data_IF_266192601719
#
_entry.id   IF_266192601719
#
_cell.length_a   1.000
_cell.length_b   1.000
_cell.length_c   1.000
_cell.angle_alpha   90.00
_cell.angle_beta   90.00
_cell.angle_gamma   90.00
#
_symmetry.space_group_name_H-M   'P 1'
#
loop_
_entity.id
_entity.type
_entity.pdbx_description
1 polymer ?
#
# COMPACT_ATOMS: atom_id res chain seq x y z
N UNK A 1 -11.26 -18.86 17.70
CA UNK A 1 -11.87 -17.92 16.52
C UNK A 1 -9.85 -17.18 16.22
N UNK A 2 -9.36 -18.57 15.49
CA UNK A 2 -7.97 -17.69 15.08
C UNK A 2 -8.55 -16.44 14.14
N UNK A 3 -8.52 -15.36 14.74
CA UNK A 3 -8.20 -14.58 12.97
C UNK A 3 -7.33 -14.51 12.15
N UNK A 4 -7.49 -14.61 11.05
CA UNK A 4 -7.12 -15.03 9.98
C UNK A 4 -6.77 -13.74 9.14
N UNK A 5 -4.89 -13.23 8.94
CA UNK A 5 -5.09 -11.59 8.00
C UNK A 5 -5.52 -12.50 6.64
N UNK A 6 -5.81 -10.78 6.34
CA UNK A 6 -6.22 -10.82 4.46
C UNK A 6 -4.11 -11.07 3.98
N UNK A 7 -4.63 -11.89 3.05
CA UNK A 7 -3.54 -12.12 1.88
C UNK A 7 -2.83 -11.17 1.39
N UNK A 8 -3.32 -9.91 1.27
CA UNK A 8 -3.60 -8.34 0.97
C UNK A 8 -1.97 -7.79 1.65
N UNK A 9 -2.30 -8.49 2.78
CA UNK A 9 -1.39 -7.89 3.60
C UNK A 9 -1.39 -5.96 3.84
N UNK A 10 -0.59 -5.46 3.56
CA UNK A 10 -0.14 -4.19 3.91
C UNK A 10 -1.01 -3.22 2.21
N UNK A 11 -1.34 -4.20 0.96
CA UNK A 11 -1.81 -3.67 0.44
C UNK A 11 -3.48 -3.96 0.32
N UNK A 12 -3.92 -4.25 1.82
CA UNK A 12 -5.35 -4.84 1.58
C UNK A 12 -6.00 -3.31 1.93
N UNK A 13 -7.12 -3.22 1.47
CA UNK A 13 -8.25 -2.34 1.59
C UNK A 13 -9.04 -1.55 2.24
N UNK A 14 -9.37 -2.67 3.37
CA UNK A 14 -9.76 -2.53 5.18
C UNK A 14 -8.25 -3.08 5.67
N UNK A 15 -6.79 -2.87 5.86
CA UNK A 15 -6.35 -3.00 6.42
C UNK A 15 -6.52 -1.79 7.49
N UNK A 16 -6.39 -2.29 8.85
CA UNK A 16 -6.15 -1.64 9.92
C UNK A 16 -4.53 -1.05 10.20
N UNK A 17 -5.15 -0.29 10.54
CA UNK A 17 -3.60 0.52 10.61
C UNK A 17 -3.29 0.93 12.49
N UNK A 18 -1.98 0.74 12.66
CA UNK A 18 -1.91 0.76 13.96
C UNK A 18 -1.11 1.70 13.87
N UNK A 19 -1.37 2.99 14.68
CA UNK A 19 -0.83 4.38 15.00
C UNK A 19 -0.16 4.44 16.28
N UNK A 20 0.82 4.94 16.51
CA UNK A 20 1.42 5.09 17.59
C UNK A 20 1.03 6.35 18.29
N UNK A 21 1.67 6.19 19.38
CA UNK A 21 0.57 7.73 20.58
C UNK A 21 0.65 8.86 19.75
N UNK A 22 1.87 9.20 19.11
CA UNK A 22 1.79 10.47 18.03
C UNK A 22 1.05 10.47 16.62
N UNK A 23 0.28 9.12 16.53
CA UNK A 23 -0.11 9.41 15.18
C UNK A 23 0.34 9.11 14.03
N UNK A 24 1.64 8.37 14.69
CA UNK A 24 2.64 7.87 13.55
C UNK A 24 1.75 6.58 13.22
N UNK A 25 2.15 6.03 11.35
CA UNK A 25 1.65 5.37 11.13
C UNK A 25 2.78 4.17 11.16
N UNK A 26 2.56 3.00 12.30
CA UNK A 26 3.92 1.80 12.81
C UNK A 26 3.15 0.68 11.58
N UNK A 27 2.63 0.27 11.48
CA UNK A 27 2.23 -0.94 10.92
C UNK A 27 0.64 -1.25 10.16
N UNK A 28 0.27 -1.19 8.85
CA UNK A 28 -0.53 -1.81 8.26
C UNK A 28 -0.82 -3.36 8.29
N UNK A 29 -1.97 -3.77 9.06
CA UNK A 29 -1.85 -4.91 8.69
C UNK A 29 -3.06 -5.52 7.80
N UNK A 30 -3.51 -6.65 7.18
CA UNK A 30 -4.16 -6.99 6.97
C UNK A 30 -5.78 -7.16 7.46
N UNK A 31 -6.66 -6.82 7.11
CA UNK A 31 -8.19 -7.20 7.30
C UNK A 31 -8.03 -8.49 7.85
N UNK A 32 -9.25 -8.86 8.93
CA UNK A 32 -9.34 -9.92 9.84
C UNK A 32 -10.10 -10.67 8.47
N UNK A 33 -10.11 -12.21 8.23
CA UNK A 33 -11.14 -13.34 7.39
C UNK A 33 -10.95 -14.30 8.34
N UNK A 34 -12.12 -15.05 7.53
CA UNK A 34 -12.64 -16.11 8.54
C UNK A 34 -11.99 -17.34 8.71
N UNK A 35 -11.29 -17.62 6.93
CA UNK A 35 -10.22 -18.80 6.72
C UNK A 35 -9.07 -18.27 6.36
N UNK A 36 -8.05 -19.27 6.72
CA UNK A 36 -6.24 -18.92 6.45
C UNK A 36 -6.39 -18.76 5.17
N UNK A 37 -5.49 -18.04 4.66
CA UNK A 37 -5.00 -18.02 3.02
C UNK A 37 -6.49 -18.00 2.08
N UNK A 38 -6.95 -16.53 2.51
CA UNK A 38 -8.54 -15.73 1.71
C UNK A 38 -7.90 -14.51 1.72
N UNK A 39 -8.73 -13.70 0.85
CA UNK A 39 -8.50 -12.44 0.41
C UNK A 39 -9.62 -11.52 1.26
N UNK A 40 -10.12 -10.73 1.80
CA UNK A 40 -10.84 -9.79 2.52
C UNK A 40 -12.13 -9.98 1.60
N UNK A 41 -13.24 -9.35 1.65
CA UNK A 41 -14.39 -9.53 0.88
C UNK A 41 -13.85 -7.94 -0.02
N UNK A 42 -13.49 -7.38 0.52
CA UNK A 42 -13.24 -5.98 -0.41
C UNK A 42 -12.21 -6.01 -1.00
N UNK A 43 -11.20 -6.59 -0.81
CA UNK A 43 -9.82 -7.32 -2.21
C UNK A 43 -10.21 -7.72 -2.74
N UNK A 44 -11.04 -8.82 -2.63
CA UNK A 44 -11.91 -10.18 -3.56
C UNK A 44 -12.52 -9.41 -4.42
N UNK A 45 -13.30 -8.40 -4.01
CA UNK A 45 -14.21 -7.76 -4.81
C UNK A 45 -13.56 -6.83 -5.88
N UNK A 46 -12.84 -5.92 -5.14
CA UNK A 46 -11.71 -5.16 -6.18
C UNK A 46 -10.77 -5.79 -7.31
N UNK A 47 -10.17 -7.12 -7.24
CA UNK A 47 -9.62 -7.88 -7.69
C UNK A 47 -10.62 -8.25 -9.10
N UNK A 48 -11.73 -8.90 -8.32
CA UNK A 48 -12.44 -9.98 -9.69
C UNK A 48 -13.20 -8.69 -10.50
N UNK A 49 -13.71 -7.06 -9.51
CA UNK A 49 -14.06 -6.17 -10.75
C UNK A 49 -13.00 -6.14 -11.92
N UNK A 50 -11.51 -6.09 -11.51
CA UNK A 50 -10.63 -5.76 -12.37
C UNK A 50 -10.65 -6.73 -13.60
N UNK A 51 -9.81 -7.78 -12.82
CA UNK A 51 -10.06 -8.88 -13.93
C UNK A 51 -11.17 -9.49 -14.22
N UNK A 52 -12.39 -9.42 -14.14
CA UNK A 52 -13.67 -9.46 -15.25
C UNK A 52 -13.25 -8.23 -16.43
N UNK A 53 -13.05 -7.08 -16.34
CA UNK A 53 -12.92 -6.18 -17.19
C UNK A 53 -12.30 -5.91 -17.92
N UNK A 54 -10.60 -6.93 -17.63
CA UNK A 54 -9.81 -6.54 -18.64
C UNK A 54 -10.07 -7.46 -20.09
N UNK A 55 -10.70 -8.42 -20.56
CA UNK A 55 -11.20 -8.91 -21.76
C UNK A 55 -12.21 -7.77 -22.42
N UNK A 56 -12.10 -6.47 -22.00
CA UNK A 56 -13.15 -5.99 -22.32
C UNK A 56 -12.18 -4.54 -22.58
N UNK A 57 -11.19 -4.21 -21.87
CA UNK A 57 -9.96 -3.11 -21.82
C UNK A 57 -8.73 -3.65 -23.02
N UNK A 58 -8.56 -5.42 -23.14
CA UNK A 58 -7.83 -5.65 -24.13
C UNK A 58 -8.63 -5.54 -25.81
N UNK A 59 -9.77 -5.96 -25.76
CA UNK A 59 -10.53 -5.42 -26.83
C UNK A 59 -10.70 -3.98 -27.05
N UNK A 60 -10.32 -3.19 -26.61
CA UNK A 60 -10.72 -1.50 -26.37
C UNK A 60 -9.10 -1.20 -26.72
N UNK A 61 -8.29 -1.30 -26.14
CA UNK A 61 -6.90 -2.01 -27.01
C UNK A 61 -6.81 -1.74 -28.08
N UNK A 62 -7.29 -3.30 -28.57
CA UNK A 62 -6.98 -3.92 -29.68
C UNK A 62 -7.65 -2.67 -30.87
N UNK A 63 -8.70 -2.18 -30.58
CA UNK A 63 -9.37 -1.31 -31.77
C UNK A 63 -8.94 -0.11 -31.59
N UNK A 64 -8.44 0.43 -30.66
CA UNK A 64 -7.21 1.81 -30.44
C UNK A 64 -6.22 1.42 -31.01
N UNK A 65 -5.77 0.33 -31.72
CA UNK A 65 -3.76 0.29 -31.50
C UNK A 65 -3.69 0.45 -33.01
N UNK A 66 -4.30 1.35 -34.20
CA UNK A 66 -3.86 1.58 -35.39
C UNK A 66 -4.12 3.05 -34.91
N UNK A 67 -4.82 3.63 -34.10
CA UNK A 67 -5.31 5.33 -33.32
C UNK A 67 -3.31 5.78 -33.31
N UNK A 68 -3.31 6.72 -33.48
CA UNK A 68 -1.73 7.27 -33.00
C UNK A 68 -2.45 8.31 -32.01
N UNK A 69 -1.68 8.25 -30.70
CA UNK A 69 -1.56 9.51 -29.83
C UNK A 69 -0.90 10.55 -30.87
N UNK A 70 -1.85 11.47 -30.70
CA UNK A 70 -1.06 13.18 -31.21
C UNK A 70 -0.39 13.09 -29.72
N UNK A 71 1.24 13.67 -29.93
CA UNK A 71 1.83 13.61 -28.81
C UNK A 71 1.64 15.24 -28.91
N UNK A 72 1.19 16.16 -27.98
CA UNK A 72 0.62 17.31 -27.64
C UNK A 72 2.05 18.23 -27.38
N UNK A 73 3.35 17.39 -27.20
CA UNK A 73 4.82 17.85 -26.64
C UNK A 73 5.70 18.84 -27.44
N UNK A 74 5.94 19.45 -27.27
CA UNK A 74 7.43 20.43 -27.93
C UNK A 74 7.99 18.97 -28.69
N UNK A 75 8.53 19.67 -30.30
CA UNK A 75 8.71 18.67 -31.18
C UNK A 75 10.66 18.67 -31.29
N UNK A 76 10.75 17.50 -30.32
CA UNK A 76 12.29 17.26 -29.87
C UNK A 76 12.83 16.60 -31.48
N UNK A 77 13.60 16.99 -32.17
CA UNK A 77 14.39 16.49 -33.26
C UNK A 77 15.24 15.66 -32.88
N UNK A 78 14.85 14.00 -32.83
CA UNK A 78 15.81 13.12 -32.94
C UNK A 78 15.47 12.29 -34.06
N UNK A 79 16.20 11.44 -34.54
CA UNK A 79 17.09 10.53 -35.44
C UNK A 79 15.31 9.65 -36.54
N UNK A 80 15.58 9.49 -37.19
CA UNK A 80 14.17 9.15 -37.95
C UNK A 80 14.34 7.61 -37.94
N UNK A 81 13.99 6.84 -36.85
CA UNK A 81 13.09 5.59 -36.95
C UNK A 81 12.53 5.21 -37.25
N UNK A 82 12.14 4.44 -38.28
CA UNK A 82 10.90 4.16 -39.14
C UNK A 82 9.74 4.30 -38.40
N UNK A 83 8.64 5.19 -38.85
CA UNK A 83 7.43 4.91 -38.35
C UNK A 83 6.69 4.28 -38.04
N UNK A 84 6.60 2.76 -36.96
CA UNK A 84 5.97 1.93 -37.09
C UNK A 84 5.00 2.09 -37.13
N UNK A 85 3.39 2.04 -37.52
CA UNK A 85 2.45 2.40 -37.83
C UNK A 85 1.26 1.90 -36.50
N UNK A 86 1.66 0.84 -36.13
CA UNK A 86 1.18 1.03 -34.30
C UNK A 86 1.36 1.25 -33.29
N UNK A 87 1.08 1.21 -32.39
CA UNK A 87 1.37 1.72 -30.94
C UNK A 87 1.92 0.67 -30.63
N UNK A 88 3.46 0.14 -30.01
CA UNK A 88 4.31 -0.69 -29.22
C UNK A 88 3.35 -0.73 -28.32
N UNK A 89 3.58 0.21 -27.34
CA UNK A 89 3.18 0.21 -25.99
C UNK A 89 2.09 -0.74 -25.39
N UNK A 90 0.72 -0.15 -26.80
CA UNK A 90 -0.23 -0.64 -26.65
C UNK A 90 -0.50 -2.40 -26.95
N UNK A 91 0.38 -2.85 -27.58
CA UNK A 91 0.65 -3.87 -28.40
C UNK A 91 1.17 -4.92 -27.09
N UNK A 92 2.22 -4.24 -26.70
CA UNK A 92 3.25 -4.68 -25.80
C UNK A 92 2.14 -5.08 -24.50
N UNK A 93 1.26 -3.85 -24.07
CA UNK A 93 0.32 -3.83 -22.80
C UNK A 93 -0.78 -5.33 -22.79
N UNK A 94 -1.06 -5.60 -24.36
CA UNK A 94 -1.87 -6.57 -24.90
C UNK A 94 -1.60 -7.76 -24.71
N UNK A 95 0.01 -8.29 -24.86
CA UNK A 95 0.82 -9.54 -24.63
C UNK A 95 0.77 -9.56 -23.17
N UNK A 96 1.21 -8.50 -22.29
CA UNK A 96 1.17 -8.82 -20.88
C UNK A 96 -0.23 -8.89 -20.04
N UNK A 97 -0.89 -8.48 -20.55
CA UNK A 97 -2.22 -9.33 -20.12
C UNK A 97 -3.04 -10.50 -20.13
N UNK A 98 -2.29 -11.00 -21.77
CA UNK A 98 -2.52 -12.95 -21.84
C UNK A 98 -1.45 -13.26 -21.26
N UNK A 99 -0.53 -13.08 -20.89
CA UNK A 99 0.46 -13.93 -20.63
C UNK A 99 0.25 -14.15 -18.97
N UNK A 100 -0.23 -12.82 -18.58
CA UNK A 100 -0.59 -12.91 -16.99
C UNK A 100 -1.47 -13.69 -16.62
N UNK A 101 -2.68 -13.23 -17.94
CA UNK A 101 -3.56 -13.57 -17.22
C UNK A 101 -3.90 -15.66 -17.72
N UNK A 102 -2.58 -15.88 -18.79
CA UNK A 102 -2.82 -17.78 -18.80
C UNK A 102 -1.60 -18.44 -17.33
N UNK A 103 -0.56 -17.17 -17.16
CA UNK A 103 -0.03 -17.55 -15.92
C UNK A 103 -1.27 -17.94 -14.48
N UNK A 104 -1.99 -16.96 -14.82
CA UNK A 104 -2.84 -16.95 -13.29
C UNK A 104 -3.64 -18.00 -13.55
N UNK A 105 -4.62 -18.52 -14.73
CA UNK A 105 -5.12 -19.61 -15.13
C UNK A 105 -4.14 -20.96 -14.53
N UNK A 106 -2.93 -21.18 -15.10
CA UNK A 106 -2.40 -22.50 -14.79
C UNK A 106 -2.08 -22.32 -13.23
N UNK A 107 -2.16 -21.10 -12.21
CA UNK A 107 -1.60 -21.58 -10.96
C UNK A 107 -3.42 -21.92 -10.78
N UNK A 108 -4.06 -21.51 -11.05
CA UNK A 108 -5.86 -21.75 -10.75
C UNK A 108 -5.66 -23.03 -11.15
N UNK A 109 -5.48 -23.31 -12.20
CA UNK A 109 -6.01 -24.89 -13.00
C UNK A 109 -5.55 -26.07 -12.01
N UNK A 110 -3.77 -25.75 -11.46
CA UNK A 110 -3.25 -26.63 -10.73
C UNK A 110 -3.74 -26.96 -9.07
N UNK A 111 -4.16 -25.74 -8.59
CA UNK A 111 -4.56 -25.55 -7.50
C UNK A 111 -6.34 -26.33 -7.58
N UNK A 112 -6.81 -26.47 -8.74
CA UNK A 112 -8.50 -27.29 -8.27
C UNK A 112 -7.96 -28.70 -9.10
N UNK A 113 -6.75 -29.15 -9.76
CA UNK A 113 -6.42 -30.02 -10.13
C UNK A 113 -7.00 -30.13 -11.69
N UNK A 114 -7.42 -28.59 -12.39
CA UNK A 114 -8.16 -29.24 -13.79
C UNK A 114 -6.97 -28.94 -15.20
N UNK A 115 -7.40 -28.96 -16.52
CA UNK A 115 -6.68 -28.17 -17.39
C UNK A 115 -7.04 -27.19 -17.97
N UNK A 116 -5.56 -26.21 -17.93
CA UNK A 116 -5.35 -24.82 -18.02
C UNK A 116 -5.48 -24.59 -19.57
N UNK A 117 -6.44 -23.59 -19.28
CA UNK A 117 -7.50 -23.56 -20.94
C UNK A 117 -5.99 -22.69 -21.91
N UNK A 118 -6.03 -24.16 -22.59
CA UNK A 118 -4.93 -23.51 -23.87
C UNK A 118 -5.57 -23.16 -25.08
N UNK A 119 -4.84 -22.10 -25.50
CA UNK A 119 -5.37 -21.52 -27.14
C UNK A 119 -5.68 -22.89 -28.20
N UNK A 120 -6.57 -22.36 -28.84
CA UNK A 120 -6.90 -23.41 -29.97
C UNK A 120 -5.65 -23.59 -30.87
N UNK A 121 -4.99 -24.63 -30.25
CA UNK A 121 -4.17 -24.62 -31.69
C UNK A 121 -4.27 -24.80 -33.05
N UNK A 122 -3.66 -23.73 -33.67
CA UNK A 122 -4.31 -23.96 -35.26
C UNK A 122 -3.74 -26.02 -35.50
N UNK A 123 -5.10 -25.91 -36.59
CA UNK A 123 -4.53 -26.84 -36.87
C UNK A 123 -3.65 -26.89 -38.18
N UNK A 124 -2.40 -28.22 -38.26
CA UNK A 124 -1.39 -27.64 -38.61
C UNK A 124 -2.10 -27.40 -40.49
N UNK A 125 -1.22 -26.90 -41.24
CA UNK A 125 -2.42 -26.08 -42.55
C UNK A 125 -2.17 -27.25 -43.63
N UNK A 126 -3.57 -27.84 -43.93
CA UNK A 126 -3.74 -28.72 -44.98
C UNK A 126 -2.52 -28.27 -45.94
N UNK A 127 -1.64 -29.25 -46.60
CA UNK A 127 -0.54 -29.02 -47.46
C UNK A 127 -0.51 -28.74 -48.59
N UNK A 128 -2.35 -28.36 -49.19
CA UNK A 128 -2.25 -27.57 -50.21
C UNK A 128 -3.60 -26.77 -49.95
N UNK A 129 -3.65 -25.35 -49.71
CA UNK A 129 -4.18 -24.37 -49.64
C UNK A 129 -4.24 -23.55 -51.12
N UNK A 130 -4.80 -23.40 -52.03
CA UNK A 130 -5.29 -22.46 -53.12
C UNK A 130 -4.79 -20.97 -52.69
N UNK A 131 -4.69 -20.21 -53.25
CA UNK A 131 -4.28 -19.22 -53.03
C UNK A 131 -5.57 -18.44 -53.31
N UNK A 132 -6.55 -17.71 -51.53
CA UNK A 132 -7.29 -17.36 -51.61
C UNK A 132 -7.49 -16.07 -52.82
N UNK A 133 -8.31 -15.42 -53.31
CA UNK A 133 -8.36 -14.23 -53.89
C UNK A 133 -8.02 -12.80 -53.58
N UNK A 134 -8.28 -12.51 -52.25
CA UNK A 134 -7.87 -11.45 -51.41
C UNK A 134 -6.41 -10.73 -51.20
N UNK A 135 -6.11 -9.41 -51.40
CA UNK A 135 -5.01 -8.73 -51.86
C UNK A 135 -3.90 -8.55 -50.50
N UNK A 136 -4.72 -8.91 -49.30
CA UNK A 136 -4.19 -8.77 -48.17
C UNK A 136 -2.89 -10.10 -48.02
N UNK A 137 -1.98 -9.60 -47.70
CA UNK A 137 -0.50 -10.34 -47.65
C UNK A 137 -0.63 -11.27 -46.60
N UNK A 138 -0.12 -12.68 -46.88
CA UNK A 138 -0.04 -13.57 -45.59
C UNK A 138 0.43 -13.51 -44.38
N UNK A 139 1.33 -12.57 -43.95
CA UNK A 139 1.43 -11.81 -43.01
C UNK A 139 0.66 -11.12 -42.27
N UNK A 140 -0.57 -10.29 -42.96
CA UNK A 140 -1.45 -9.62 -42.57
C UNK A 140 -2.34 -11.25 -41.93
N UNK A 141 -2.80 -10.99 -42.57
CA UNK A 141 -3.61 -12.47 -42.32
C UNK A 141 -3.41 -13.37 -41.14
N UNK A 142 -2.24 -14.01 -40.83
CA UNK A 142 -1.69 -14.81 -40.10
C UNK A 142 -1.69 -14.10 -38.61
N UNK A 143 -1.30 -12.60 -38.83
CA UNK A 143 -0.98 -11.71 -37.96
C UNK A 143 -2.49 -11.22 -36.97
N UNK A 144 -4.00 -11.36 -37.85
CA UNK A 144 -4.92 -10.85 -37.19
C UNK A 144 -5.61 -12.11 -36.74
N UNK A 145 -5.43 -13.84 -37.26
CA UNK A 145 -5.93 -14.66 -36.86
C UNK A 145 -4.97 -15.16 -35.50
N UNK A 146 -4.31 -14.70 -35.34
CA UNK A 146 -3.53 -15.20 -33.98
C UNK A 146 -3.93 -14.03 -33.22
N UNK A 147 -4.34 -12.57 -33.15
CA UNK A 147 -4.56 -12.16 -32.23
C UNK A 147 -6.22 -12.24 -31.75
N UNK A 148 -6.97 -12.83 -32.64
CA UNK A 148 -8.50 -13.05 -32.36
C UNK A 148 -8.36 -14.59 -31.72
N UNK A 149 -7.16 -14.99 -31.26
CA UNK A 149 -7.50 -16.60 -30.42
C UNK A 149 -7.03 -16.06 -28.83
N UNK A 150 -5.73 -14.95 -29.20
CA UNK A 150 -5.35 -14.27 -27.62
C UNK A 150 -6.93 -13.42 -26.94
N UNK A 151 -7.38 -13.07 -27.55
CA UNK A 151 -9.03 -12.31 -26.81
C UNK A 151 -9.82 -13.57 -26.51
N UNK A 152 -9.74 -14.49 -27.21
CA UNK A 152 -10.32 -15.79 -26.61
C UNK A 152 -9.94 -16.71 -25.46
N UNK A 153 -8.42 -16.47 -25.82
CA UNK A 153 -7.94 -17.22 -24.39
C UNK A 153 -7.95 -16.50 -23.38
N UNK A 154 -7.77 -15.36 -23.54
CA UNK A 154 -7.96 -14.49 -22.56
C UNK A 154 -9.25 -14.47 -21.54
N UNK A 155 -10.23 -14.45 -22.14
CA UNK A 155 -12.02 -14.55 -22.02
C UNK A 155 -12.11 -16.19 -21.27
N UNK A 156 -11.49 -17.18 -21.36
CA UNK A 156 -11.40 -18.46 -21.14
C UNK A 156 -10.45 -18.57 -20.01
N UNK A 157 -9.48 -17.88 -19.85
CA UNK A 157 -8.41 -17.24 -18.46
C UNK A 157 -9.05 -17.37 -17.42
N UNK A 158 -9.85 -15.74 -17.76
CA UNK A 158 -10.61 -14.69 -16.78
C UNK A 158 -11.82 -15.55 -16.56
N UNK A 159 -12.50 -16.87 -17.02
CA UNK A 159 -13.70 -17.64 -16.49
C UNK A 159 -12.82 -18.26 -15.61
N UNK A 160 -12.07 -18.52 -15.82
CA UNK A 160 -11.05 -19.63 -14.38
C UNK A 160 -10.94 -19.13 -13.46
N UNK A 161 -10.10 -17.89 -13.34
CA UNK A 161 -9.45 -17.20 -12.67
C UNK A 161 -10.33 -16.31 -11.78
N UNK A 162 -11.32 -15.55 -12.18
CA UNK A 162 -12.42 -14.93 -11.61
C UNK A 162 -13.09 -15.36 -10.25
N UNK A 163 -14.02 -16.94 -10.55
CA UNK A 163 -14.44 -17.73 -9.35
C UNK A 163 -13.59 -18.44 -8.34
N UNK A 164 -12.16 -18.68 -8.56
CA UNK A 164 -11.12 -19.10 -8.15
C UNK A 164 -10.08 -18.53 -7.50
N UNK A 165 -10.72 -16.71 -7.26
CA UNK A 165 -9.39 -15.44 -6.98
C UNK A 165 -8.85 -16.44 -5.64
N UNK A 166 -9.84 -16.83 -4.70
CA UNK A 166 -8.75 -17.34 -3.40
C UNK A 166 -7.90 -18.49 -3.24
N UNK A 167 -8.28 -19.26 -4.39
CA UNK A 167 -7.22 -20.51 -4.29
C UNK A 167 -5.70 -19.70 -5.60
N UNK A 168 -6.17 -18.61 -6.51
CA UNK A 168 -4.72 -18.04 -6.90
C UNK A 168 -4.15 -17.23 -6.02
N UNK A 169 -4.79 -16.73 -4.74
CA UNK A 169 -3.91 -15.84 -3.95
C UNK A 169 -3.54 -16.77 -2.33
N UNK A 170 -3.99 -18.16 -2.71
CA UNK A 170 -3.51 -19.03 -1.38
C UNK A 170 -1.82 -19.70 -2.11
N UNK A 171 -1.76 -19.72 -3.36
CA UNK A 171 -0.91 -20.13 -3.93
C UNK A 171 0.69 -19.71 -3.16
N UNK A 172 1.18 -20.33 -2.55
CA UNK A 172 2.85 -19.97 -1.53
C UNK A 172 3.48 -19.47 -2.56
N UNK A 173 4.23 -20.28 -3.44
CA UNK A 173 5.39 -19.63 -3.96
C UNK A 173 5.24 -21.25 -5.39
N UNK A 174 5.62 -20.22 -6.83
CA UNK A 174 5.69 -20.91 -7.94
C UNK A 174 6.92 -20.06 -8.85
N UNK A 175 7.51 -21.14 -9.68
CA UNK A 175 8.28 -20.65 -10.52
C UNK A 175 8.13 -20.03 -11.74
N UNK A 176 7.75 -18.89 -12.46
CA UNK A 176 7.51 -18.49 -13.65
C UNK A 176 8.49 -18.64 -14.46
N UNK A 177 8.18 -18.57 -15.70
CA UNK A 177 9.19 -18.10 -16.71
C UNK A 177 8.61 -16.74 -16.91
N UNK A 178 8.84 -15.75 -16.47
CA UNK A 178 9.49 -14.28 -16.99
C UNK A 178 10.24 -13.66 -18.16
N UNK A 179 9.68 -13.14 -18.82
CA UNK A 179 10.44 -12.38 -19.60
C UNK A 179 11.19 -11.03 -19.21
N UNK A 180 12.26 -11.03 -18.98
CA UNK A 180 12.80 -9.54 -18.14
C UNK A 180 13.04 -8.97 -19.38
N UNK A 181 12.54 -7.62 -19.60
CA UNK A 181 12.51 -6.34 -20.60
C UNK A 181 14.21 -5.94 -20.88
N UNK A 182 14.85 -5.69 -19.44
CA UNK A 182 15.97 -4.99 -19.17
C UNK A 182 17.08 -6.53 -19.60
N UNK A 183 17.20 -7.09 -19.92
CA UNK A 183 18.68 -8.06 -20.10
C UNK A 183 17.91 -9.28 -21.23
N UNK A 184 16.77 -8.95 -21.97
CA UNK A 184 15.90 -9.41 -23.08
C UNK A 184 16.50 -11.31 -23.00
N UNK A 185 16.09 -11.89 -21.57
CA UNK A 185 16.26 -12.94 -21.23
C UNK A 185 15.07 -13.78 -20.89
N UNK A 186 14.81 -14.99 -20.58
CA UNK A 186 13.81 -15.52 -19.48
C UNK A 186 14.31 -15.72 -18.25
N UNK A 187 14.05 -15.65 -17.34
CA UNK A 187 13.91 -15.52 -15.66
C UNK A 187 13.22 -16.60 -14.72
N UNK A 188 13.80 -17.49 -14.44
CA UNK A 188 12.76 -17.84 -13.46
C UNK A 188 12.49 -16.99 -12.29
N UNK A 189 11.18 -16.49 -11.97
CA UNK A 189 10.87 -15.86 -10.75
C UNK A 189 9.74 -16.32 -10.03
N UNK A 190 9.81 -16.52 -9.02
CA UNK A 190 9.31 -17.36 -7.72
C UNK A 190 8.15 -16.23 -7.76
N UNK A 191 7.10 -16.32 -8.40
CA UNK A 191 5.73 -15.30 -7.69
C UNK A 191 5.14 -15.81 -6.66
N UNK A 192 4.16 -15.19 -5.82
CA UNK A 192 3.10 -15.64 -5.13
C UNK A 192 1.69 -15.30 -5.72
N UNK A 193 1.01 -16.07 -5.75
CA UNK A 193 -0.10 -16.28 -6.47
C UNK A 193 -0.91 -14.86 -6.18
N UNK A 194 -0.82 -14.26 -5.00
CA UNK A 194 -1.22 -12.64 -4.60
C UNK A 194 -0.64 -11.92 -5.39
N UNK A 195 0.49 -11.90 -5.98
CA UNK A 195 1.14 -10.81 -6.76
C UNK A 195 0.83 -11.00 -8.30
N UNK A 196 0.55 -11.82 -8.73
CA UNK A 196 -0.17 -12.05 -9.95
C UNK A 196 -1.50 -11.64 -10.12
N UNK A 197 -2.26 -11.60 -8.94
CA UNK A 197 -3.69 -11.22 -8.77
C UNK A 197 -3.27 -9.64 -8.76
N UNK A 198 -2.34 -9.13 -8.06
CA UNK A 198 -2.18 -7.42 -8.20
C UNK A 198 -1.73 -7.34 -9.77
N UNK A 199 -0.41 -8.04 -10.35
CA UNK A 199 0.08 -7.32 -12.05
C UNK A 199 -1.38 -7.42 -12.82
N UNK A 200 -2.86 -8.49 -12.21
CA UNK A 200 -3.75 -8.20 -13.51
C UNK A 200 -4.62 -7.38 -13.05
N UNK A 201 -4.47 -6.63 -11.92
CA UNK A 201 -5.08 -5.61 -11.53
C UNK A 201 -4.32 -4.13 -11.75
N UNK A 202 -3.02 -4.16 -12.10
CA UNK A 202 -2.41 -3.04 -12.21
C UNK A 202 -2.34 -3.04 -14.00
N UNK A 203 -2.36 -4.14 -15.04
CA UNK A 203 -2.19 -4.19 -16.37
C UNK A 203 -3.86 -3.67 -16.61
N UNK A 204 -4.58 -3.84 -15.84
CA UNK A 204 -6.09 -3.35 -15.83
C UNK A 204 -5.99 -1.88 -15.74
N UNK A 205 -5.64 -1.20 -14.81
CA UNK A 205 -5.41 0.09 -14.62
C UNK A 205 -4.43 0.79 -15.01
N UNK A 206 -3.40 -0.01 -15.92
CA UNK A 206 -2.35 0.89 -17.07
C UNK A 206 -3.27 0.63 -18.44
N UNK A 207 -4.18 -0.32 -18.71
CA UNK A 207 -4.87 -0.50 -19.73
C UNK A 207 -5.91 0.91 -19.91
N UNK A 208 -6.72 0.84 -18.37
CA UNK A 208 -7.47 1.89 -18.37
C UNK A 208 -6.55 3.44 -18.69
N UNK A 209 -5.58 3.53 -18.10
CA UNK A 209 -4.88 4.49 -18.31
C UNK A 209 -3.95 5.45 -19.68
N UNK A 210 -4.26 3.73 -20.69
CA UNK A 210 -3.46 4.21 -21.86
C UNK A 210 -5.15 4.43 -22.99
N UNK A 211 -6.09 3.65 -22.65
CA UNK A 211 -7.32 4.13 -23.28
C UNK A 211 -8.04 5.42 -23.07
N UNK A 212 -6.95 6.33 -22.20
CA UNK A 212 -7.78 7.49 -21.57
C UNK A 212 -9.01 7.68 -20.56
N UNK A 213 -9.07 6.37 -20.67
CA UNK A 213 -10.88 5.58 -19.18
C UNK A 213 -10.47 6.41 -18.00
N UNK A 214 -8.54 6.75 -17.33
CA UNK A 214 -8.80 7.33 -16.48
C UNK A 214 -8.78 8.57 -16.49
N UNK A 215 -9.40 9.51 -15.44
CA UNK A 215 -9.15 10.63 -15.82
C UNK A 215 -7.81 11.00 -15.08
N UNK A 216 -7.37 11.69 -15.59
CA UNK A 216 -6.12 12.20 -15.05
C UNK A 216 -6.76 12.84 -13.78
N UNK A 217 -5.72 12.53 -12.70
CA UNK A 217 -6.22 13.14 -11.13
C UNK A 217 -5.45 14.24 -10.42
N UNK A 218 -5.29 15.59 -10.49
CA UNK A 218 -4.99 16.53 -10.05
C UNK A 218 -4.58 16.35 -8.41
N UNK A 219 -3.68 16.02 -7.55
CA UNK A 219 -3.74 16.52 -6.39
C UNK A 219 -3.32 17.84 -6.24
N UNK A 220 -4.02 17.73 -4.69
CA UNK A 220 -3.81 19.05 -3.86
C UNK A 220 -2.50 18.98 -2.99
N UNK A 221 -1.76 19.97 -2.21
CA UNK A 221 -0.65 19.32 -1.29
C UNK A 221 -1.59 19.77 -0.40
N UNK A 222 -2.50 20.66 -0.11
CA UNK A 222 -3.50 20.82 0.95
C UNK A 222 -3.75 19.16 1.29
N UNK A 223 -4.45 18.50 2.95
CA UNK A 223 -4.82 17.44 2.84
C UNK A 223 -6.08 17.59 3.03
N UNK A 224 -7.16 16.59 3.21
CA UNK A 224 -8.74 16.55 3.62
C UNK A 224 -8.85 16.84 5.10
N UNK A 225 -9.69 18.28 4.84
CA UNK A 225 -9.95 18.81 6.23
C UNK A 225 -10.90 17.91 7.03
N UNK A 226 -11.11 16.84 6.54
CA UNK A 226 -12.21 15.96 7.44
C UNK A 226 -10.77 14.42 8.08
N UNK A 227 -10.21 14.63 7.65
CA UNK A 227 -9.57 12.94 7.47
C UNK A 227 -8.19 13.29 6.95
N UNK A 228 -7.44 14.39 6.99
CA UNK A 228 -6.23 14.51 6.59
C UNK A 228 -5.17 13.76 5.00
N UNK A 229 -6.54 13.09 4.54
CA UNK A 229 -5.63 12.44 3.58
C UNK A 229 -5.57 12.78 2.32
N UNK A 230 -4.50 12.59 1.33
CA UNK A 230 -4.58 12.99 0.09
C UNK A 230 -5.93 12.93 -0.95
N UNK A 231 -6.17 14.62 -1.11
CA UNK A 231 -7.43 14.70 -2.00
C UNK A 231 -6.50 15.22 -3.40
N UNK A 232 -7.91 15.35 -3.96
CA UNK A 232 -7.57 15.02 -5.66
C UNK A 232 -8.73 15.54 -6.40
N UNK A 233 -8.95 16.02 -7.90
CA UNK A 233 -9.79 16.83 -8.70
C UNK A 233 -9.23 15.68 -10.07
N UNK A 234 -10.67 15.01 -10.28
CA UNK A 234 -10.13 14.30 -11.93
C UNK A 234 -10.26 15.70 -12.87
N UNK A 235 -9.49 15.23 -14.02
CA UNK A 235 -9.65 16.09 -15.05
C UNK A 235 -11.45 16.51 -15.73
N UNK A 236 -11.64 17.47 -16.11
CA UNK A 236 -12.85 17.97 -16.39
C UNK A 236 -13.80 17.88 -15.84
N UNK A 237 -13.72 17.70 -14.36
CA UNK A 237 -14.87 17.97 -12.65
C UNK A 237 -14.24 19.06 -12.43
N UNK A 238 -15.01 20.07 -11.74
CA UNK A 238 -14.92 20.87 -10.31
C UNK A 238 -14.82 20.44 -8.90
N UNK A 239 -15.23 19.07 -9.10
CA UNK A 239 -15.19 18.68 -7.68
C UNK A 239 -13.81 17.62 -7.35
N UNK A 240 -13.58 18.02 -5.94
CA UNK A 240 -12.61 17.85 -5.16
C UNK A 240 -13.11 16.67 -4.11
N UNK A 241 -12.33 15.60 -4.16
CA UNK A 241 -12.68 14.27 -3.22
C UNK A 241 -11.74 13.93 -2.61
N UNK A 242 -11.58 13.37 -1.66
CA UNK A 242 -11.12 12.79 -0.89
C UNK A 242 -11.59 11.20 -0.87
N UNK A 243 -10.51 10.38 -1.46
CA UNK A 243 -10.73 8.94 -1.86
C UNK A 243 -10.48 7.95 -0.12
N UNK A 244 -10.09 8.70 0.36
CA UNK A 244 -10.51 7.76 1.79
C UNK A 244 -11.52 7.99 2.37
N UNK A 245 -12.01 9.12 2.70
CA UNK A 245 -13.33 9.21 3.63
C UNK A 245 -14.26 9.45 2.42
N UNK A 246 -14.27 9.74 1.13
CA UNK A 246 -15.61 9.86 0.40
C UNK A 246 -16.10 11.54 0.37
N UNK A 247 -15.66 12.09 1.36
CA UNK A 247 -16.12 13.61 1.35
C UNK A 247 -15.69 14.30 -0.16
N UNK A 248 -16.90 14.86 -0.47
CA UNK A 248 -16.65 15.94 -1.71
C UNK A 248 -16.61 17.31 -1.37
N UNK A 249 -16.40 18.42 -2.34
CA UNK A 249 -16.72 19.55 -2.43
C UNK A 249 -16.07 20.45 -3.71
N UNK A 250 -16.66 21.79 -3.58
CA UNK A 250 -16.37 22.30 -4.79
C UNK A 250 -14.79 22.95 -4.84
N UNK A 251 -14.27 23.12 -5.98
CA UNK A 251 -12.84 23.93 -5.47
C UNK A 251 -12.95 25.26 -5.17
N UNK A 252 -13.52 26.10 -5.36
CA UNK A 252 -14.02 27.21 -3.85
C UNK A 252 -14.34 26.75 -2.70
N UNK A 253 -15.17 25.92 -2.39
CA UNK A 253 -15.03 25.53 -1.05
C UNK A 253 -13.99 24.57 -0.15
N UNK A 254 -13.47 24.13 -1.09
CA UNK A 254 -11.94 23.53 -0.49
C UNK A 254 -10.98 24.41 -0.69
N UNK A 255 -11.30 25.72 -1.73
CA UNK A 255 -9.54 26.99 -1.35
C UNK A 255 -10.01 27.33 0.58
N UNK A 256 -11.75 27.56 0.29
CA UNK A 256 -11.91 28.36 1.84
C UNK A 256 -11.42 27.40 2.88
N UNK A 257 -11.70 25.95 3.05
CA UNK A 257 -10.84 25.18 4.13
C UNK A 257 -9.93 25.18 4.50
N UNK A 258 -9.21 25.06 3.31
CA UNK A 258 -8.25 24.84 2.93
C UNK A 258 -7.56 26.51 3.62
N UNK A 259 -7.88 27.37 3.48
CA UNK A 259 -7.47 28.78 3.89
C UNK A 259 -7.73 28.53 5.58
N UNK A 260 -8.75 28.22 6.08
CA UNK A 260 -9.11 28.47 7.23
C UNK A 260 -8.29 27.85 8.06
N UNK A 261 -8.28 26.07 7.41
CA UNK A 261 -6.84 25.14 8.05
C UNK A 261 -5.13 26.29 8.08
N UNK A 262 -4.91 27.05 7.23
CA UNK A 262 -3.25 27.84 7.13
C UNK A 262 -3.72 28.87 8.08
N UNK A 263 -4.71 29.46 8.32
CA UNK A 263 -5.27 30.62 9.09
C UNK A 263 -5.16 30.38 10.58
N UNK A 264 -5.52 29.13 11.30
CA UNK A 264 -5.73 28.48 12.45
C UNK A 264 -3.53 27.84 12.60
N UNK A 265 -3.77 27.41 12.09
CA UNK A 265 -1.90 27.29 12.38
C UNK A 265 -1.32 28.56 12.44
N UNK A 266 -1.20 29.55 11.57
CA UNK A 266 -0.98 30.82 11.80
C UNK A 266 -1.12 31.43 13.12
N UNK A 267 -2.24 31.41 13.40
CA UNK A 267 -2.87 32.15 14.66
C UNK A 267 -2.05 31.27 15.86
N UNK A 268 -2.13 30.14 15.85
CA UNK A 268 -1.69 29.21 17.18
C UNK A 268 -0.47 29.55 17.17
N UNK A 269 0.51 29.42 15.92
CA UNK A 269 2.36 29.95 16.02
C UNK A 269 2.17 31.31 16.56
N UNK A 270 1.23 32.25 16.30
CA UNK A 270 1.33 33.61 16.81
C UNK A 270 0.82 33.82 18.08
N UNK A 271 0.38 33.06 18.59
CA UNK A 271 -0.27 33.38 20.22
C UNK A 271 1.02 32.28 21.04
N UNK A 272 1.39 31.30 20.17
CA UNK A 272 2.73 30.92 20.92
C UNK A 272 3.71 32.09 21.10
N UNK A 273 3.93 32.62 20.02
CA UNK A 273 5.44 33.35 20.31
C UNK A 273 4.86 34.69 21.38
N UNK A 274 3.19 35.28 21.24
CA UNK A 274 2.86 36.30 21.88
C UNK A 274 3.05 35.93 23.16
N UNK A 275 2.85 34.93 23.73
CA UNK A 275 3.09 33.73 24.88
C UNK A 275 4.03 34.20 25.41
N UNK A 276 4.90 33.54 24.76
CA UNK A 276 6.34 33.54 25.07
C UNK A 276 7.11 34.47 25.12
N UNK A 277 6.81 35.90 24.66
CA UNK A 277 7.11 37.40 24.62
C UNK A 277 6.26 38.38 25.86
N UNK A 278 5.32 37.15 26.43
CA UNK A 278 4.65 37.55 27.37
C UNK A 278 5.53 37.14 28.84
N UNK A 279 5.63 36.12 28.49
CA UNK A 279 6.63 35.22 29.86
C UNK A 279 8.14 35.89 30.04
N UNK A 280 8.64 36.16 28.52
CA UNK A 280 10.12 36.52 28.88
C UNK A 280 10.40 37.89 29.86
N UNK A 281 8.89 38.97 29.37
CA UNK A 281 8.98 40.00 30.09
C UNK A 281 8.54 40.15 31.25
N UNK A 282 7.81 38.93 31.58
CA UNK A 282 7.52 38.54 33.12
C UNK A 282 8.44 38.70 33.85
N UNK A 283 9.25 37.18 33.18
CA UNK A 283 10.86 36.84 34.22
C UNK A 283 11.55 37.97 34.07
N UNK A 284 11.52 39.06 33.29
CA UNK A 284 12.05 39.81 33.38
C UNK A 284 11.91 41.29 34.23
N UNK A 285 11.20 40.81 34.63
CA UNK A 285 10.52 42.06 35.95
C UNK A 285 10.67 41.17 37.01
N UNK A 286 10.40 39.53 37.24
CA UNK A 286 10.62 39.30 38.40
C UNK A 286 12.16 39.16 38.45
N UNK A 287 13.09 38.86 37.73
CA UNK A 287 14.69 39.30 37.54
C UNK A 287 14.56 40.46 38.90
N UNK A 288 14.22 41.46 38.23
CA UNK A 288 14.65 43.07 38.67
C UNK A 288 13.95 43.28 39.75
N UNK A 289 12.68 42.59 40.33
CA UNK A 289 12.23 42.34 41.80
C UNK A 289 13.30 41.75 42.77
N UNK A 290 13.70 40.33 42.06
CA UNK A 290 14.76 40.01 42.90
C UNK A 290 15.93 40.28 43.21
N UNK A 291 16.69 41.31 42.25
CA UNK A 291 17.76 42.41 42.00
C UNK A 291 17.21 43.46 43.19
N UNK A 292 16.30 44.04 43.30
CA UNK A 292 15.64 45.03 44.75
C UNK A 292 15.84 44.77 45.01
N UNK A 293 15.13 43.60 46.08
CA UNK A 293 15.20 42.81 47.09
C UNK A 293 16.41 42.77 47.85
N UNK A 294 17.22 42.44 46.97
CA UNK A 294 19.03 42.03 47.38
C UNK A 294 19.22 43.13 48.13
N UNK A 295 19.31 44.90 47.40
CA UNK A 295 19.75 45.75 47.84
C UNK A 295 19.32 46.03 49.60
N UNK A 296 19.59 45.94 50.27
CA UNK A 296 19.63 46.35 51.67
C UNK A 296 19.06 47.94 51.89
N UNK A 297 19.48 48.64 51.14
CA UNK A 297 19.44 50.43 50.76
C UNK A 297 18.66 50.86 50.23
N UNK A 298 17.17 50.49 49.64
CA UNK A 298 16.50 51.28 48.67
C UNK A 298 15.80 52.74 49.20
N UNK A 299 16.43 53.93 48.73
CA UNK A 299 15.21 54.94 48.71
C UNK A 299 13.76 54.88 48.45
N UNK A 300 13.17 55.46 49.32
CA UNK A 300 11.70 55.64 49.32
C UNK A 300 10.93 55.41 48.24
N UNK A 301 11.67 56.35 47.11
CA UNK A 301 10.85 55.79 45.99
C UNK A 301 11.03 54.05 45.26
N UNK A 302 11.88 53.51 45.52
CA UNK A 302 12.64 52.61 45.16
C UNK A 302 11.65 51.79 45.92
N UNK A 303 11.35 51.64 47.06
CA UNK A 303 10.42 51.07 47.79
C UNK A 303 9.05 51.07 47.58
N UNK A 304 8.66 52.25 47.49
CA UNK A 304 7.09 52.43 46.61
C UNK A 304 7.35 51.56 45.50
N UNK A 305 8.35 51.84 44.29
CA UNK A 305 8.24 51.08 43.03
C UNK A 305 8.12 49.15 43.36
N UNK A 306 8.62 48.78 44.63
CA UNK A 306 8.56 47.41 44.63
C UNK A 306 7.76 46.53 45.79
N UNK A 307 6.61 47.68 46.22
CA UNK A 307 5.31 47.05 46.89
C UNK A 307 4.21 47.27 45.73
N UNK A 308 4.57 47.92 44.22
CA UNK A 308 3.62 47.95 43.09
C UNK A 308 4.18 46.43 42.62
N UNK A 309 5.18 46.07 42.46
CA UNK A 309 6.08 45.23 41.55
C UNK A 309 5.21 44.18 42.69
N UNK A 310 5.26 43.94 43.77
CA UNK A 310 4.83 42.56 44.53
C UNK A 310 3.67 42.45 43.97
N UNK A 311 3.10 43.37 44.45
CA UNK A 311 1.40 43.50 44.11
C UNK A 311 0.89 43.14 42.61
N UNK A 312 1.75 43.39 41.78
CA UNK A 312 1.47 43.14 40.45
C UNK A 312 2.06 41.50 39.99
N UNK A 313 3.01 40.79 40.43
CA UNK A 313 3.50 39.72 40.44
C UNK A 313 3.13 38.88 41.36
N UNK A 314 2.65 38.95 42.60
CA UNK A 314 2.19 38.07 43.27
C UNK A 314 0.90 36.85 42.97
N UNK A 315 0.48 36.85 42.16
CA UNK A 315 -0.24 36.07 41.39
C UNK A 315 0.36 35.49 40.68
N UNK A 316 1.78 35.63 39.58
CA UNK A 316 2.26 35.11 38.50
C UNK A 316 3.27 34.34 39.10
N UNK A 317 3.14 32.79 38.91
CA UNK A 317 4.43 31.21 39.29
C UNK A 317 5.73 32.27 38.94
N UNK A 318 6.87 31.91 39.80
CA UNK A 318 8.12 32.42 39.36
C UNK A 318 8.94 31.40 37.97
N UNK A 319 10.17 32.15 37.47
CA UNK A 319 10.16 31.07 36.01
C UNK A 319 10.75 29.95 37.06
N UNK A 320 11.02 29.48 37.83
CA UNK A 320 11.72 28.50 38.36
C UNK A 320 10.12 27.35 38.36
N UNK A 321 9.11 28.00 38.84
CA UNK A 321 7.75 27.51 39.04
C UNK A 321 7.14 26.95 37.82
N UNK A 322 7.29 28.05 36.90
CA UNK A 322 6.67 27.98 35.38
C UNK A 322 7.36 26.92 34.42
N UNK A 323 9.23 25.98 34.76
CA UNK A 323 9.29 25.39 34.30
C UNK A 323 8.75 23.93 33.94
N UNK A 324 7.85 23.50 33.37
CA UNK A 324 7.23 22.46 32.84
C UNK A 324 8.37 20.98 32.61
N UNK A 325 9.11 21.55 32.00
CA UNK A 325 10.20 20.59 31.67
C UNK A 325 10.94 20.14 33.43
N UNK A 326 10.30 19.09 34.25
CA UNK A 326 11.25 18.05 34.98
C UNK A 326 12.13 17.28 34.48
N UNK A 327 13.02 17.28 35.75
CA UNK A 327 14.39 16.22 35.50
C UNK A 327 13.41 14.73 35.06
N UNK A 328 14.53 14.22 33.74
CA UNK A 328 14.23 13.06 33.13
C UNK A 328 13.45 11.81 34.00
N UNK A 329 13.87 11.42 35.26
CA UNK A 329 13.58 10.63 35.96
C UNK A 329 12.43 11.27 36.73
N UNK A 330 12.07 12.59 36.90
CA UNK A 330 10.45 12.79 37.44
C UNK A 330 9.68 12.79 36.76
N UNK A 331 9.92 13.01 35.21
CA UNK A 331 9.24 12.83 34.24
C UNK A 331 8.73 11.25 34.03
N UNK A 332 9.61 10.43 34.11
CA UNK A 332 9.54 9.15 33.99
C UNK A 332 8.50 8.87 35.08
N UNK A 333 9.00 8.98 36.14
CA UNK A 333 8.11 8.24 37.09
C UNK A 333 6.46 9.37 37.32
N UNK A 334 6.59 10.10 36.70
CA UNK A 334 4.63 10.81 36.27
C UNK A 334 4.15 9.97 35.25
N UNK A 335 4.96 9.51 34.32
CA UNK A 335 4.12 8.86 32.98
C UNK A 335 4.57 7.69 33.96
N UNK A 336 5.19 6.95 34.40
CA UNK A 336 4.73 5.15 35.03
C UNK A 336 3.28 5.14 35.91
N UNK A 337 3.20 6.31 36.90
CA UNK A 337 2.10 6.53 37.44
C UNK A 337 0.83 6.81 36.54
N UNK A 338 0.58 7.73 35.62
CA UNK A 338 -0.22 8.02 35.03
C UNK A 338 -0.34 6.44 34.05
N UNK A 339 0.32 6.07 33.73
CA UNK A 339 0.42 4.75 32.85
C UNK A 339 -0.05 3.35 34.01
N UNK A 340 0.53 3.54 35.39
CA UNK A 340 -0.35 2.64 36.18
C UNK A 340 -1.74 3.04 36.50
N UNK A 341 -2.19 4.17 36.60
CA UNK A 341 -3.16 4.86 36.20
C UNK A 341 -4.44 4.63 35.82
N UNK A 342 -3.72 4.77 34.46
CA UNK A 342 -4.65 4.33 33.27
C UNK A 342 -4.71 2.70 32.46
N UNK A 343 -3.63 2.22 33.09
CA UNK A 343 -4.23 0.51 33.32
C UNK A 343 -4.39 -0.15 34.37
N UNK A 344 -4.18 0.74 35.93
CA UNK A 344 -4.69 0.07 37.12
C UNK A 344 -6.07 -0.01 37.28
N UNK A 345 -7.20 0.83 36.49
CA UNK A 345 -8.32 1.18 36.64
C UNK A 345 -9.07 0.57 35.56
N UNK A 346 -8.36 0.16 34.88
CA UNK A 346 -9.12 -0.77 33.35
C UNK A 346 -9.27 -1.93 33.87
N UNK A 347 -10.60 -2.81 33.51
CA UNK A 347 -11.14 -3.29 34.49
C UNK A 347 -10.42 -4.93 33.50
N UNK A 348 -9.17 -5.57 34.58
CA UNK A 348 -8.86 -6.90 33.73
C UNK A 348 -9.42 -7.72 32.84
N UNK A 349 -8.80 -7.64 32.07
CA UNK A 349 -9.62 -8.40 30.51
C UNK A 349 -10.07 -9.24 30.90
N UNK A 350 -11.60 -9.56 31.74
CA UNK A 350 -12.21 -10.84 31.64
C UNK A 350 -12.43 -11.69 30.48
N UNK A 351 -11.55 -12.60 30.21
CA UNK A 351 -11.73 -13.73 29.11
C UNK A 351 -12.98 -13.70 29.24
N UNK A 352 -13.53 -13.72 27.78
CA UNK A 352 -15.04 -13.74 27.93
C UNK A 352 -15.02 -15.65 27.82
N UNK A 353 -16.10 -15.63 28.75
CA UNK A 353 -16.81 -17.05 29.08
C UNK A 353 -16.64 -18.00 27.78
N UNK A 354 -15.61 -18.92 28.10
CA UNK A 354 -15.83 -20.28 26.72
C UNK A 354 -17.03 -20.30 26.42
N UNK A 355 -18.19 -20.06 25.74
CA UNK A 355 -19.11 -21.33 25.75
C UNK A 355 -18.84 -22.76 25.85
N UNK A 356 -19.34 -23.64 26.52
CA UNK A 356 -18.81 -25.20 26.48
C UNK A 356 -19.03 -25.22 24.83
N UNK A 357 -17.93 -26.28 24.63
CA UNK A 357 -17.66 -26.59 23.43
C UNK A 357 -18.41 -27.71 23.47
N UNK A 358 -19.59 -27.95 22.48
CA UNK A 358 -20.26 -29.14 22.00
C UNK A 358 -18.97 -30.28 21.76
N UNK A 359 -19.91 -31.44 22.47
CA UNK A 359 -19.42 -32.82 22.76
C UNK A 359 -18.64 -33.13 21.89
N UNK A 360 -17.30 -33.10 21.87
CA UNK A 360 -16.73 -33.60 20.63
C UNK A 360 -16.82 -35.43 20.42
N UNK A 361 -17.46 -35.76 18.93
CA UNK A 361 -17.62 -36.54 18.51
C UNK A 361 -15.97 -37.66 18.92
N UNK A 362 -15.94 -39.04 19.25
CA UNK A 362 -15.33 -39.84 19.48
C UNK A 362 -14.37 -39.78 18.59
N UNK A 363 -12.83 -39.40 18.41
CA UNK A 363 -12.00 -39.35 17.21
C UNK A 363 -11.62 -40.99 16.88
N UNK A 364 -11.96 -41.18 15.53
CA UNK A 364 -11.88 -42.42 15.18
C UNK A 364 -10.64 -42.99 14.53
N UNK A 365 -9.88 -42.18 14.83
CA UNK A 365 -8.51 -42.19 14.45
C UNK A 365 -7.09 -42.19 14.57
N UNK A 366 -6.45 -42.82 15.44
CA UNK A 366 -4.94 -42.57 15.99
C UNK A 366 -4.07 -41.73 15.26
N UNK A 367 -3.71 -40.64 15.60
CA UNK A 367 -2.69 -39.67 14.62
C UNK A 367 -0.96 -40.40 14.65
N UNK A 368 -0.93 -40.79 13.86
CA UNK A 368 0.48 -40.93 14.20
C UNK A 368 1.38 -40.35 14.64
N UNK A 369 2.70 -41.06 15.12
CA UNK A 369 3.44 -40.45 16.52
C UNK A 369 4.43 -40.07 15.90
N UNK A 370 4.87 -39.32 14.44
CA UNK A 370 5.79 -38.37 13.99
C UNK A 370 5.93 -37.59 13.96
N UNK A 371 5.41 -36.32 14.34
CA UNK A 371 5.45 -34.55 14.33
C UNK A 371 5.79 -34.01 15.47
N UNK A 372 6.77 -34.14 16.48
CA UNK A 372 7.22 -34.08 17.17
C UNK A 372 8.95 -33.83 16.88
N UNK A 373 9.45 -32.55 16.02
CA UNK A 373 10.68 -32.25 16.42
C UNK A 373 10.78 -30.67 15.39
N UNK A 374 10.41 -29.93 16.49
CA UNK A 374 10.91 -28.25 15.46
C UNK A 374 12.22 -28.21 16.28
N UNK A 375 13.24 -27.87 15.51
CA UNK A 375 14.14 -27.18 15.67
C UNK A 375 14.57 -26.33 14.62
N UNK A 376 14.80 -25.42 14.54
CA UNK A 376 15.34 -24.33 13.18
C UNK A 376 16.69 -24.75 13.93
N UNK A 377 17.71 -24.27 12.82
CA UNK A 377 19.05 -23.55 12.79
C UNK A 377 19.31 -23.08 12.18
N UNK A 378 19.62 -22.35 11.33
CA UNK A 378 20.81 -21.92 10.72
C UNK A 378 21.03 -20.58 11.09
N UNK A 379 22.40 -20.53 11.07
CA UNK A 379 23.36 -19.57 11.47
C UNK A 379 23.67 -18.46 10.47
N UNK A 380 23.24 -17.05 10.99
CA UNK A 380 23.29 -15.95 9.72
C UNK A 380 24.35 -15.58 9.23
N UNK A 381 25.76 -15.98 9.50
CA UNK A 381 27.25 -15.47 9.25
C UNK A 381 27.33 -16.40 7.94
N UNK A 382 26.36 -17.50 7.65
CA UNK A 382 26.73 -18.29 5.91
C UNK A 382 26.39 -17.72 5.39
N UNK A 383 25.48 -17.04 5.31
CA UNK A 383 24.48 -16.46 3.71
C UNK A 383 25.47 -14.84 3.27
N UNK A 384 26.48 -14.67 4.26
CA UNK A 384 27.31 -13.15 3.70
C UNK A 384 27.93 -13.45 2.25
N UNK A 385 28.62 -14.90 2.81
CA UNK A 385 30.11 -15.52 1.90
C UNK A 385 29.38 -16.57 0.70
N UNK A 386 28.59 -16.35 0.17
CA UNK A 386 28.43 -16.11 -1.09
C UNK A 386 28.74 -18.36 -1.69
N UNK A 387 28.58 -19.32 -0.71
CA UNK A 387 28.45 -20.78 -0.63
C UNK A 387 29.02 -21.10 0.28
N UNK A 388 27.62 -21.37 0.75
CA UNK A 388 27.39 -22.28 1.85
C UNK A 388 27.35 -24.01 1.81
N UNK A 389 27.74 -24.45 0.35
CA UNK A 389 27.32 -25.76 -0.25
C UNK A 389 28.91 -26.12 0.21
N UNK A 390 28.91 -27.13 0.36
CA UNK A 390 30.05 -28.17 0.26
C UNK A 390 30.18 -28.33 -1.25
N UNK A 391 31.60 -28.03 -2.14
CA UNK A 391 31.12 -28.43 -2.97
C UNK A 391 31.59 -30.22 -3.82
N UNK A 392 31.84 -30.69 -2.95
CA UNK A 392 31.60 -32.03 -3.41
C UNK A 392 30.06 -32.73 -3.23
N UNK A 393 29.05 -32.05 -2.43
CA UNK A 393 28.06 -32.94 -2.43
C UNK A 393 26.77 -31.85 -2.60
N UNK A 394 26.93 -30.76 -2.35
CA UNK A 394 26.25 -29.75 -2.69
C UNK A 394 25.55 -29.85 -1.26
N UNK A 395 25.55 -29.86 -0.41
CA UNK A 395 24.59 -29.81 0.75
C UNK A 395 25.61 -28.83 1.56
N UNK A 396 24.85 -27.85 3.03
CA UNK A 396 25.03 -27.66 3.81
C UNK A 396 25.30 -28.30 5.44
N UNK A 397 26.90 -28.49 5.40
CA UNK A 397 26.86 -29.19 7.06
C UNK A 397 28.16 -28.44 7.39
N UNK A 398 28.47 -28.72 9.03
CA UNK A 398 29.42 -28.20 9.92
C UNK A 398 29.99 -29.37 9.37
N UNK A 399 31.14 -29.74 8.73
CA UNK A 399 32.41 -30.54 9.11
C UNK A 399 32.56 -30.87 7.75
N UNK A 400 33.72 -32.38 7.68
CA UNK A 400 34.26 -33.00 6.31
C UNK A 400 32.85 -33.53 6.06
N UNK A 401 32.74 -33.86 4.44
CA UNK A 401 31.81 -34.21 3.30
C UNK A 401 31.46 -36.01 4.31
N UNK A 402 30.56 -36.62 4.61
CA UNK A 402 30.36 -37.93 4.49
C UNK A 402 30.46 -38.69 2.83
#
# INVERSE_FOLDING_TARGET
MSAHECLAAGACRNATVLTNDEGVEIRRDGAATEHENTLCPACRDYISKAVRQLPKDWAQLRATLGERARRNGQKVRSTPEPAVPISARKDALMRDIVETARRAAELVADAINARPPAGRRLPAPPAQLEKPVDARSVAVRSFDDTRVHDGDLLAACIRMVEPNLDALAGNELSNHYVWNRDNERHEIVQLIGVDVAFDLVDLHNQARAELGLTRLRHRYEMPCPNCGAAVGRDDGTTIVDCKNCNSAWTEREYQFLAGLITHERLDMELLKWLLAEAYWRLDMLQNLDDMMHRHKNLDADAAAALEILDAALGEHKRPADRVVATDRKTAAERQAADDTWAFGNEPTYQRPKRKPAPAREPITNPIPAGSLSTLVDIDENVVINGDARCRDCNLIHAGTCP
#
